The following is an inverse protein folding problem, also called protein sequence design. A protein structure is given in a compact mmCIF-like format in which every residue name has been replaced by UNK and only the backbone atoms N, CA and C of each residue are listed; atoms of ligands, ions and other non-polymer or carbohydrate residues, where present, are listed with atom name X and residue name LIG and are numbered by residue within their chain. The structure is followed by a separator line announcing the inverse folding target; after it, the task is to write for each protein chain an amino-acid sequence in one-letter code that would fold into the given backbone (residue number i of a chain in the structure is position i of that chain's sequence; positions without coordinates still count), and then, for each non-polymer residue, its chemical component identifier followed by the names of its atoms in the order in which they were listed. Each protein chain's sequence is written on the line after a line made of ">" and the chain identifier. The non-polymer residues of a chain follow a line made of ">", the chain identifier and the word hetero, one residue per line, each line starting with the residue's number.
data_IF_108362255662
#
_entry.id   IF_108362255662
#
_cell.length_a   1.000
_cell.length_b   1.000
_cell.length_c   1.000
_cell.angle_alpha   90.00
_cell.angle_beta   90.00
_cell.angle_gamma   90.00
#
_symmetry.space_group_name_H-M   'P 1'
#
loop_
_entity.id
_entity.type
_entity.pdbx_description
1 polymer ?
#
# COMPACT_ATOMS: atom_id res chain seq x y z
N UNK A 1 -8.35 -6.20 -21.34
CA UNK A 1 -9.17 -6.27 -20.40
C UNK A 1 -8.05 -6.25 -18.56
N UNK A 2 -7.67 -7.53 -18.59
CA UNK A 2 -6.82 -7.89 -17.66
C UNK A 2 -6.50 -7.19 -17.29
N UNK A 3 -5.27 -6.45 -18.07
CA UNK A 3 -4.11 -5.09 -18.11
C UNK A 3 -4.33 -4.41 -17.79
N UNK A 4 -6.24 -3.84 -18.59
CA UNK A 4 -6.34 -2.39 -18.35
C UNK A 4 -6.88 -2.11 -17.05
N UNK A 5 -7.86 -3.26 -16.46
CA UNK A 5 -8.05 -3.49 -14.84
C UNK A 5 -7.08 -3.23 -13.92
N UNK A 6 -6.01 -3.93 -14.61
CA UNK A 6 -4.91 -3.57 -13.79
C UNK A 6 -4.30 -2.06 -13.56
N UNK A 7 -3.97 -1.37 -15.07
CA UNK A 7 -3.89 0.00 -14.93
C UNK A 7 -4.66 0.84 -14.16
N UNK A 8 -5.83 0.71 -14.31
CA UNK A 8 -7.23 1.42 -13.55
C UNK A 8 -7.60 1.38 -12.23
N UNK A 9 -7.07 0.20 -11.47
CA UNK A 9 -6.83 0.40 -10.47
C UNK A 9 -5.59 1.01 -9.50
N UNK A 10 -4.45 1.18 -10.25
CA UNK A 10 -3.18 1.70 -9.70
C UNK A 10 -3.24 3.07 -10.15
N UNK A 11 -4.07 3.66 -11.22
CA UNK A 11 -4.16 5.21 -11.50
C UNK A 11 -5.42 5.58 -10.68
N UNK A 12 -5.78 4.87 -10.44
CA UNK A 12 -7.26 5.39 -9.18
C UNK A 12 -6.53 5.52 -7.61
N UNK A 13 -5.23 4.98 -7.37
CA UNK A 13 -4.65 4.71 -6.20
C UNK A 13 -4.08 6.22 -6.60
N UNK A 14 -3.13 6.27 -7.62
CA UNK A 14 -2.34 7.32 -8.06
C UNK A 14 -3.03 8.89 -7.47
N UNK A 15 -4.00 8.46 -8.56
CA UNK A 15 -5.68 9.97 -7.69
C UNK A 15 -5.72 10.23 -6.85
N UNK A 16 -5.84 9.20 -6.05
CA UNK A 16 -6.01 9.31 -4.47
C UNK A 16 -5.06 10.16 -3.98
N UNK A 17 -3.55 9.69 -4.34
CA UNK A 17 -2.11 10.54 -4.03
C UNK A 17 -1.79 11.59 -4.15
N UNK A 18 -3.02 12.05 -5.35
CA UNK A 18 -2.86 13.50 -5.35
C UNK A 18 -4.04 14.62 -5.56
N UNK A 19 -4.76 14.16 -4.40
CA UNK A 19 -6.08 15.05 -4.08
C UNK A 19 -5.54 16.07 -3.16
N UNK A 20 -5.62 17.26 -3.19
CA UNK A 20 -5.67 18.48 -2.98
C UNK A 20 -6.51 18.58 -1.45
N UNK A 21 -5.49 18.58 -0.41
CA UNK A 21 -5.87 18.22 1.02
C UNK A 21 -5.91 19.53 1.84
N UNK A 22 -4.63 20.09 1.44
CA UNK A 22 -4.08 21.68 2.36
C UNK A 22 -5.44 22.68 1.98
N UNK A 23 -6.05 23.16 3.34
CA UNK A 23 -6.82 24.13 3.04
C UNK A 23 -8.46 23.84 2.81
N UNK A 24 -8.52 22.22 3.43
CA UNK A 24 -10.03 21.47 3.31
C UNK A 24 -9.65 20.87 4.70
N UNK A 25 -11.13 20.41 4.88
CA UNK A 25 -11.31 19.59 5.83
C UNK A 25 -10.73 18.31 6.19
N UNK A 26 -9.93 17.71 5.15
CA UNK A 26 -9.26 16.55 5.02
C UNK A 26 -7.86 16.46 5.70
N UNK A 27 -7.60 18.19 5.77
CA UNK A 27 -6.43 18.52 6.52
C UNK A 27 -6.36 17.47 8.42
N UNK A 28 -8.07 17.28 8.66
CA UNK A 28 -8.07 16.86 9.52
C UNK A 28 -8.06 14.89 9.88
N UNK A 29 -7.60 14.47 8.75
CA UNK A 29 -7.38 13.30 8.61
C UNK A 29 -6.39 12.38 9.12
N UNK A 30 -5.34 13.34 9.22
CA UNK A 30 -4.44 12.65 9.84
C UNK A 30 -3.32 13.66 10.23
N UNK A 31 -1.96 13.07 10.73
CA UNK A 31 -0.92 14.12 11.78
C UNK A 31 -0.45 14.63 10.28
N UNK A 32 -0.20 14.25 8.99
CA UNK A 32 0.92 14.37 8.24
C UNK A 32 1.93 14.11 8.62
N UNK A 33 3.51 14.57 8.60
CA UNK A 33 4.88 14.48 8.60
C UNK A 33 5.04 13.33 9.56
N UNK A 34 5.87 12.68 9.58
CA UNK A 34 6.89 11.63 10.40
C UNK A 34 5.83 10.37 10.18
N UNK A 35 5.11 10.30 8.98
CA UNK A 35 4.15 8.88 9.16
C UNK A 35 5.08 7.30 9.06
N UNK A 36 5.89 7.51 7.90
CA UNK A 36 6.51 6.22 8.47
C UNK A 36 6.99 6.11 9.57
N UNK A 37 7.54 7.07 10.19
CA UNK A 37 8.44 6.71 11.69
C UNK A 37 6.97 6.04 12.94
N UNK A 38 6.08 7.56 13.03
CA UNK A 38 5.31 6.95 13.65
C UNK A 38 4.42 5.35 13.64
N UNK A 39 4.27 4.71 12.60
CA UNK A 39 4.12 3.93 11.94
C UNK A 39 4.94 2.57 12.56
N UNK A 40 5.95 2.77 12.18
CA UNK A 40 7.22 1.48 12.29
C UNK A 40 7.19 1.24 14.35
N UNK A 41 7.30 3.03 14.84
CA UNK A 41 7.67 2.96 16.45
C UNK A 41 6.63 2.49 16.62
N UNK A 42 5.25 2.86 16.17
CA UNK A 42 3.91 2.47 17.02
C UNK A 42 3.17 0.90 16.92
N UNK A 43 3.82 0.32 15.94
CA UNK A 43 3.77 -1.30 15.43
C UNK A 43 4.63 -2.01 16.32
N UNK A 44 6.08 -1.72 16.42
CA UNK A 44 7.26 -2.41 17.73
C UNK A 44 6.68 -2.19 18.86
N UNK A 45 5.94 -1.21 19.45
CA UNK A 45 5.89 -1.02 20.37
C UNK A 45 4.50 -1.83 20.96
N UNK A 46 3.50 -2.17 20.07
CA UNK A 46 2.34 -3.28 19.91
C UNK A 46 2.48 -4.19 20.06
N UNK A 47 3.45 -4.37 19.20
CA UNK A 47 3.88 -5.80 19.35
C UNK A 47 4.28 -6.74 20.36
N UNK A 48 5.82 -5.59 21.00
CA UNK A 48 6.02 -5.58 22.11
C UNK A 48 5.32 -6.03 23.19
N UNK A 49 4.19 -5.54 23.39
CA UNK A 49 3.18 -5.45 24.42
C UNK A 49 2.04 -6.77 24.04
N UNK A 50 1.94 -7.46 23.01
CA UNK A 50 0.78 -8.25 22.37
C UNK A 50 1.52 -9.27 22.44
N UNK A 51 2.92 -9.23 22.07
CA UNK A 51 4.38 -10.83 21.83
C UNK A 51 3.84 -11.51 23.28
N UNK A 52 3.43 -13.11 22.75
CA UNK A 52 3.21 -14.14 23.55
C UNK A 52 4.44 -15.50 23.78
N UNK A 53 4.77 -16.38 24.33
CA UNK A 53 5.89 -17.22 24.26
C UNK A 53 5.93 -17.93 22.62
N UNK A 54 4.36 -18.20 22.42
CA UNK A 54 4.45 -18.83 21.29
C UNK A 54 4.54 -18.05 20.21
N UNK A 55 4.71 -17.37 20.16
CA UNK A 55 5.04 -16.41 18.77
C UNK A 55 6.37 -15.85 18.44
N UNK A 56 6.92 -15.79 17.53
CA UNK A 56 8.08 -15.65 17.10
C UNK A 56 8.44 -14.33 17.85
N UNK A 57 9.52 -13.89 17.90
CA UNK A 57 9.89 -12.55 18.42
C UNK A 57 9.90 -11.19 17.13
N UNK A 58 10.47 -11.60 15.79
CA UNK A 58 10.77 -11.39 15.10
C UNK A 58 11.48 -9.74 15.33
N UNK A 59 12.55 -10.43 16.23
CA UNK A 59 13.68 -8.82 17.05
C UNK A 59 14.16 -8.27 15.53
N UNK A 60 15.30 -9.52 14.70
CA UNK A 60 15.81 -8.77 13.49
C UNK A 60 15.21 -8.27 12.73
N UNK A 61 13.90 -8.45 12.26
CA UNK A 61 13.32 -7.73 11.35
C UNK A 61 12.79 -6.26 12.28
N UNK A 62 12.19 -6.18 12.94
CA UNK A 62 11.60 -4.99 14.23
C UNK A 62 12.96 -4.03 14.16
N UNK A 63 14.14 -4.50 14.70
CA UNK A 63 14.92 -3.76 14.65
C UNK A 63 15.88 -3.11 13.21
N UNK A 64 15.72 -4.29 12.30
CA UNK A 64 16.14 -3.49 11.06
C UNK A 64 15.26 -2.47 10.40
N UNK A 65 13.97 -2.93 10.80
CA UNK A 65 12.52 -1.89 10.30
C UNK A 65 13.18 -0.30 11.33
N UNK A 66 13.61 -0.19 12.46
CA UNK A 66 13.57 0.63 13.07
C UNK A 66 14.78 1.66 12.56
N UNK A 67 15.67 0.57 12.40
CA UNK A 67 17.01 1.07 12.06
C UNK A 67 17.29 2.17 10.35
N UNK A 68 16.11 1.85 9.86
CA UNK A 68 16.26 1.78 8.58
C UNK A 68 15.00 2.62 7.98
N UNK A 69 14.31 3.56 8.87
CA UNK A 69 13.11 4.20 8.32
C UNK A 69 13.45 5.72 7.69
N UNK A 70 13.31 5.29 6.56
CA UNK A 70 13.18 6.91 5.43
C UNK A 70 12.56 8.22 6.21
N UNK A 71 13.08 8.97 5.66
CA UNK A 71 11.97 10.45 5.80
C UNK A 71 10.92 9.70 4.67
N UNK A 72 9.84 10.35 5.22
CA UNK A 72 8.41 10.58 4.19
C UNK A 72 8.93 10.77 2.70
N UNK A 73 8.81 10.54 1.89
CA UNK A 73 8.57 10.84 0.74
C UNK A 73 7.33 11.64 -0.15
N UNK A 74 6.29 11.80 0.76
CA UNK A 74 5.11 12.88 0.52
C UNK A 74 4.43 12.77 1.48
N UNK A 75 3.65 13.82 1.54
CA UNK A 75 2.50 13.25 2.52
C UNK A 75 1.31 13.70 1.38
N UNK A 76 0.35 12.88 1.55
CA UNK A 76 -0.92 12.82 0.65
C UNK A 76 -1.86 12.46 1.61
N UNK A 77 -3.47 12.02 1.09
CA UNK A 77 -4.20 10.96 1.70
C UNK A 77 -3.87 10.01 1.26
N UNK A 78 -3.80 8.82 2.07
CA UNK A 78 -3.84 7.52 1.78
C UNK A 78 -4.67 6.66 2.31
N UNK A 79 -5.43 5.63 1.24
CA UNK A 79 -6.42 4.45 1.92
C UNK A 79 -5.76 3.47 3.09
N UNK A 80 -4.15 3.24 3.05
CA UNK A 80 -3.92 1.76 3.91
C UNK A 80 -4.39 0.42 3.61
N UNK A 81 -5.57 0.17 3.20
CA UNK A 81 -6.65 -1.31 2.70
C UNK A 81 -6.23 -0.78 0.96
N UNK A 82 -5.91 -0.51 0.30
CA UNK A 82 -5.78 -1.06 -1.09
C UNK A 82 -5.92 -1.90 -1.90
N UNK A 83 -7.01 -2.69 -2.55
CA UNK A 83 -7.25 -3.63 -2.67
C UNK A 83 -8.21 -4.01 -4.15
N UNK A 84 -8.33 -4.89 -4.59
CA UNK A 84 -9.32 -4.89 -5.83
C UNK A 84 -10.55 -5.21 -5.08
N UNK A 85 -10.56 -6.02 -4.16
CA UNK A 85 -11.83 -6.24 -3.06
C UNK A 85 -12.49 -4.69 -2.56
N UNK A 86 -11.55 -3.65 -2.73
CA UNK A 86 -12.10 -2.15 -2.28
C UNK A 86 -12.54 -1.63 -3.31
N UNK A 87 -12.33 -2.11 -4.49
CA UNK A 87 -13.57 -1.09 -5.62
C UNK A 87 -14.54 -1.45 -6.04
N UNK A 88 -14.99 -0.82 -6.47
CA UNK A 88 -16.01 -0.63 -7.30
C UNK A 88 -16.03 -0.49 -8.83
N UNK A 89 -16.20 -1.28 -9.99
CA UNK A 89 -16.18 -1.76 -10.96
C UNK A 89 -17.40 -1.30 -11.44
N UNK A 90 -17.33 -0.63 -12.97
CA UNK A 90 -18.65 -0.43 -14.07
C UNK A 90 -19.29 -1.37 -14.25
N UNK A 91 -20.54 -1.92 -14.17
CA UNK A 91 -21.40 -3.03 -14.70
C UNK A 91 -21.03 -3.01 -15.95
N UNK A 92 -21.48 -2.04 -17.26
CA UNK A 92 -20.91 -1.97 -18.18
C UNK A 92 -19.73 -1.93 -18.80
N UNK A 93 -18.96 -1.42 -18.07
CA UNK A 93 -17.58 -1.23 -18.43
C UNK A 93 -16.44 -1.92 -17.44
N UNK A 94 -16.67 -3.58 -17.08
CA UNK A 94 -15.66 -4.09 -16.21
C UNK A 94 -14.19 -3.91 -15.45
N UNK A 95 -13.53 -2.72 -17.02
CA UNK A 95 -12.06 -2.30 -16.44
C UNK A 95 -12.20 -0.72 -15.55
N UNK A 96 -13.59 -0.50 -15.78
CA UNK A 96 -13.73 1.40 -15.13
C UNK A 96 -13.77 1.09 -13.44
N UNK A 97 -12.83 1.64 -12.43
CA UNK A 97 -13.60 1.68 -11.75
C UNK A 97 -13.62 3.08 -11.47
N UNK A 98 -15.17 2.78 -10.86
CA UNK A 98 -16.56 4.00 -10.35
C UNK A 98 -16.52 4.50 -8.81
N UNK A 99 -16.10 3.42 -7.84
CA UNK A 99 -16.08 3.75 -6.32
C UNK A 99 -14.66 3.14 -5.75
N UNK A 100 -14.53 3.72 -4.57
CA UNK A 100 -13.25 2.76 -3.22
C UNK A 100 -14.32 3.07 -2.15
N UNK A 101 -14.09 1.64 -1.89
CA UNK A 101 -14.99 1.40 -0.57
C UNK A 101 -13.83 1.46 0.64
N UNK A 102 -13.64 1.10 2.07
CA UNK A 102 -13.34 0.42 3.16
C UNK A 102 -12.40 1.61 3.55
N UNK A 103 -13.23 3.01 3.54
CA UNK A 103 -12.53 4.32 3.87
C UNK A 103 -11.29 4.51 5.69
N UNK A 104 -12.01 3.48 6.45
CA UNK A 104 -12.00 3.25 8.02
C UNK A 104 -10.52 3.74 8.44
N UNK A 105 -9.65 3.41 7.78
CA UNK A 105 -8.23 2.97 7.98
C UNK A 105 -7.15 4.62 7.15
N UNK A 106 -7.98 5.59 6.48
CA UNK A 106 -7.78 6.63 5.32
C UNK A 106 -7.58 7.29 6.12
N UNK A 107 -6.04 8.17 6.09
CA UNK A 107 -5.63 9.35 6.99
C UNK A 107 -4.19 10.11 5.87
N UNK A 108 -3.85 10.78 7.02
CA UNK A 108 -2.22 11.60 5.64
C UNK A 108 -1.49 10.56 5.99
N UNK A 109 -0.52 10.52 5.25
CA UNK A 109 0.48 9.76 5.47
C UNK A 109 1.08 9.62 4.10
N UNK A 110 2.73 8.75 3.65
CA UNK A 110 3.36 8.62 2.71
C UNK A 110 2.71 7.43 1.84
N UNK A 111 2.68 7.80 0.05
CA UNK A 111 1.95 7.11 -0.54
C UNK A 111 2.85 6.30 -0.58
N UNK A 112 4.31 5.64 -0.52
CA UNK A 112 4.74 4.32 -0.89
C UNK A 112 4.92 3.59 0.42
N UNK A 113 4.22 3.94 1.59
CA UNK A 113 3.78 3.07 2.93
C UNK A 113 2.29 2.71 2.06
N UNK A 114 1.39 3.05 1.84
CA UNK A 114 0.06 2.84 0.69
C UNK A 114 0.46 1.84 -0.27
N UNK A 115 1.59 2.24 -1.08
CA UNK A 115 1.74 1.29 -1.98
C UNK A 115 2.27 -0.55 -1.61
N UNK A 116 3.82 0.07 -0.54
CA UNK A 116 3.53 -1.51 0.23
C UNK A 116 3.19 -2.06 0.88
N UNK A 117 2.11 -1.57 1.39
CA UNK A 117 0.74 -2.44 1.91
C UNK A 117 -0.14 -2.70 0.88
N UNK A 118 -0.54 -2.39 -0.36
CA UNK A 118 -0.91 -2.86 -1.21
C UNK A 118 -0.73 -3.99 -1.56
N UNK A 119 0.96 -3.95 -2.25
CA UNK A 119 1.99 -4.95 -2.52
C UNK A 119 2.20 -6.45 -1.62
N UNK A 120 1.32 -6.13 -0.47
CA UNK A 120 1.54 -7.16 0.28
C UNK A 120 0.42 -7.93 0.52
N UNK A 121 -0.33 -8.02 -0.21
CA UNK A 121 -1.45 -8.80 -0.63
C UNK A 121 -1.40 -9.04 -1.85
N UNK A 122 -0.08 -8.73 -2.85
CA UNK A 122 -0.28 -9.14 -4.27
C UNK A 122 0.57 -10.19 -4.69
N UNK A 123 0.14 -11.58 -4.75
CA UNK A 123 0.07 -12.67 -5.41
C UNK A 123 0.46 -12.70 -6.50
N UNK A 124 1.56 -13.14 -6.73
CA UNK A 124 1.80 -13.21 -8.34
C UNK A 124 1.79 -15.09 -8.43
N UNK A 125 1.52 -15.59 -10.06
CA UNK A 125 1.74 -16.67 -10.12
C UNK A 125 3.11 -17.86 -10.08
N UNK A 126 3.99 -17.13 -9.58
CA UNK A 126 5.71 -17.56 -9.42
C UNK A 126 5.68 -17.23 -8.10
N UNK A 127 4.83 -16.96 -6.70
CA UNK A 127 5.45 -17.03 -5.56
C UNK A 127 5.01 -18.46 -5.60
N UNK A 128 6.05 -18.79 -3.84
CA UNK A 128 5.90 -19.81 -3.50
C UNK A 128 4.41 -19.99 -2.70
N UNK A 129 4.05 -21.54 -2.63
CA UNK A 129 2.95 -22.53 -2.35
C UNK A 129 1.92 -21.35 -1.54
N UNK A 130 2.91 -21.16 -0.32
CA UNK A 130 2.20 -20.81 0.95
C UNK A 130 1.76 -19.41 0.78
N UNK A 131 2.26 -18.46 -0.16
CA UNK A 131 2.26 -17.55 -0.47
C UNK A 131 0.62 -17.41 -1.45
N UNK A 132 0.90 -17.97 -2.48
CA UNK A 132 -0.38 -18.50 -3.30
C UNK A 132 -1.78 -19.40 -2.52
N UNK A 133 -1.82 -20.14 -1.36
CA UNK A 133 -2.36 -20.42 -0.74
C UNK A 133 -3.00 -19.39 0.49
N UNK A 134 -2.46 -18.20 0.77
CA UNK A 134 -3.29 -17.01 0.96
C UNK A 134 -4.03 -15.84 0.14
N UNK A 135 -3.76 -16.22 -1.02
CA UNK A 135 -4.30 -15.28 -2.18
C UNK A 135 -5.64 -15.03 -1.80
N UNK A 136 -6.24 -13.49 -1.79
CA UNK A 136 -7.17 -12.98 -1.74
C UNK A 136 -7.91 -11.91 -2.83
N UNK A 137 -6.73 -11.78 -4.03
CA UNK A 137 -7.27 -10.84 -5.11
C UNK A 137 -6.72 -11.74 -6.86
N UNK A 138 -7.12 -11.41 -7.41
CA UNK A 138 -7.14 -11.85 -8.68
C UNK A 138 -5.54 -11.71 -9.46
N UNK A 139 -4.44 -10.65 -8.76
CA UNK A 139 -3.58 -10.76 -9.01
C UNK A 139 -2.34 -11.56 -9.80
N UNK A 140 -2.77 -12.73 -9.13
CA UNK A 140 -1.76 -13.84 -10.18
C UNK A 140 -2.29 -14.17 -11.50
N UNK A 141 -3.68 -13.04 -12.00
CA UNK A 141 -3.81 -13.81 -13.70
C UNK A 141 -3.66 -13.37 -14.41
N UNK A 142 -3.01 -13.89 -15.34
CA UNK A 142 -2.03 -13.70 -16.43
C UNK A 142 -2.55 -12.15 -17.23
N UNK A 143 -2.03 -11.34 -16.93
CA UNK A 143 -2.15 -9.60 -17.55
C UNK A 143 -2.35 -8.67 -16.86
N UNK A 144 -2.08 -9.09 -15.20
CA UNK A 144 -1.78 -8.70 -14.15
C UNK A 144 -0.17 -8.02 -14.20
N UNK A 145 -0.16 -6.89 -13.54
CA UNK A 145 1.39 -6.65 -13.36
C UNK A 145 1.82 -7.30 -12.42
N UNK A 146 3.21 -7.88 -12.39
CA UNK A 146 3.82 -8.22 -11.17
C UNK A 146 4.14 -6.86 -10.01
N UNK A 147 4.71 -7.23 -8.88
CA UNK A 147 4.64 -6.25 -7.81
C UNK A 147 5.80 -5.08 -8.72
N UNK A 148 7.06 -5.75 -9.43
CA UNK A 148 7.87 -4.69 -9.98
C UNK A 148 7.15 -3.61 -11.00
N UNK A 149 6.50 -4.57 -11.64
CA UNK A 149 5.79 -3.69 -12.72
C UNK A 149 4.95 -2.70 -12.17
N UNK A 150 4.38 -2.69 -11.09
CA UNK A 150 2.94 -2.40 -10.21
C UNK A 150 4.42 -1.12 -9.76
N UNK A 151 5.55 -1.14 -8.91
CA UNK A 151 6.19 0.03 -8.64
C UNK A 151 6.82 0.67 -9.91
N UNK A 152 7.34 0.46 -10.72
CA UNK A 152 7.65 1.02 -11.92
C UNK A 152 6.83 1.76 -12.25
N UNK A 153 5.88 1.38 -12.31
CA UNK A 153 4.53 2.10 -12.82
C UNK A 153 4.02 3.78 -12.38
N UNK A 154 3.84 2.99 -11.18
CA UNK A 154 3.51 4.13 -10.05
C UNK A 154 4.60 5.12 -10.12
N UNK A 155 6.16 4.99 -9.89
CA UNK A 155 7.03 5.34 -9.63
C UNK A 155 7.08 6.82 -11.05
N UNK A 156 6.98 5.95 -11.88
CA UNK A 156 6.84 6.68 -13.60
C UNK A 156 5.84 7.60 -13.77
N UNK A 157 4.72 7.68 -13.31
CA UNK A 157 3.35 8.45 -13.28
C UNK A 157 3.61 9.68 -11.99
N UNK A 158 4.25 9.03 -11.11
CA UNK A 158 4.53 10.18 -9.77
C UNK A 158 5.44 10.59 -9.26
N UNK A 159 6.93 10.28 -10.28
CA UNK A 159 7.95 11.20 -10.12
C UNK A 159 8.63 10.85 -8.73
N UNK A 160 8.30 9.78 -7.94
CA UNK A 160 8.93 10.01 -6.44
C UNK A 160 10.29 8.62 -6.80
N UNK A 161 11.19 8.64 -6.34
CA UNK A 161 12.28 8.08 -5.85
C UNK A 161 12.35 6.70 -5.18
N UNK A 162 13.20 5.67 -5.87
CA UNK A 162 13.29 4.65 -5.36
C UNK A 162 14.36 4.06 -4.26
N UNK A 163 14.98 5.06 -4.02
CA UNK A 163 16.39 4.98 -2.99
C UNK A 163 15.60 3.96 -1.93
N UNK A 164 15.28 4.19 -1.04
CA UNK A 164 14.49 3.24 -0.08
C UNK A 164 13.56 2.25 -0.28
N UNK A 165 13.22 1.65 -1.64
CA UNK A 165 11.98 0.98 -2.00
C UNK A 165 12.03 0.13 -1.20
N UNK A 166 13.32 -0.83 -0.69
CA UNK A 166 13.53 -2.37 -0.02
C UNK A 166 12.81 -1.91 1.49
N UNK A 167 12.65 -0.91 2.02
CA UNK A 167 12.08 -0.70 3.41
C UNK A 167 10.44 -0.70 3.44
N UNK A 168 9.91 -0.31 2.01
CA UNK A 168 8.52 -0.54 2.24
C UNK A 168 8.01 -1.74 1.32
N UNK A 169 9.02 -2.91 0.69
CA UNK A 169 8.72 -4.03 0.46
C UNK A 169 8.54 -5.10 1.43
#
# INVERSE_FOLDING_TARGET
>A
QVHELCVNVIDKLIELHQVPYQGTELEKLGKGDGYCRRQVEGWDARYAKAHTINVPSFKYVRKWLLDHIPADSKTCIIHNDWRFDNVILDPKHPTQVIGVLDWEMATLGDPLMDLGSALAYWVEDTDNQIFKATRRQPTHLKGMFTRQQVVDYYLQKTGLSTDNWTFYE
#
